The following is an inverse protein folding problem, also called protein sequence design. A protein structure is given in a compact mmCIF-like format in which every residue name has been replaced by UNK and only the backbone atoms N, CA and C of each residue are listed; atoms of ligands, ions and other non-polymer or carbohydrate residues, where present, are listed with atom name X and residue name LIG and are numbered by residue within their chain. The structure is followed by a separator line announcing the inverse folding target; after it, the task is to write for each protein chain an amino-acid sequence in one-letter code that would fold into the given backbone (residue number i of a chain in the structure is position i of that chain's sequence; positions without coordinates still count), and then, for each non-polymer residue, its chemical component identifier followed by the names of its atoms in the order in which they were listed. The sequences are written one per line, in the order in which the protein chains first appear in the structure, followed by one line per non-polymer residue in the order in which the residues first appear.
data_IF_859897192425
#
_entry.id   IF_859897192425
#
_cell.length_a   1.000
_cell.length_b   1.000
_cell.length_c   1.000
_cell.angle_alpha   90.00
_cell.angle_beta   90.00
_cell.angle_gamma   90.00
#
_symmetry.space_group_name_H-M   'P 1'
#
loop_
_entity.id
_entity.type
_entity.pdbx_description
1 polymer ?
#
# COMPACT_ATOMS: atom_id res chain seq x y z
N UNK A 1 -7.30 -13.06 30.98
CA UNK A 1 -6.44 -12.30 29.65
C UNK A 1 -5.92 -11.02 29.92
N UNK A 2 -5.19 -10.23 30.01
CA UNK A 2 -5.19 -8.42 29.95
C UNK A 2 -5.59 -8.08 28.70
N UNK A 3 -6.72 -6.94 28.71
CA UNK A 3 -6.85 -6.70 27.44
C UNK A 3 -6.09 -5.38 27.24
N UNK A 4 -5.78 -5.23 26.09
CA UNK A 4 -4.66 -3.79 25.31
C UNK A 4 -4.97 -3.54 24.37
N UNK A 5 -5.15 -2.06 24.51
CA UNK A 5 -5.51 -1.24 23.54
C UNK A 5 -4.28 -1.11 22.09
N UNK A 6 -3.85 -1.72 21.86
CA UNK A 6 -3.16 -1.30 20.28
C UNK A 6 -3.10 0.21 20.09
N UNK A 7 -1.89 0.74 19.51
CA UNK A 7 -1.85 2.19 19.54
C UNK A 7 -0.83 1.50 18.30
N UNK A 8 -0.31 0.62 17.31
CA UNK A 8 0.52 0.42 16.64
C UNK A 8 -0.01 0.49 15.32
N UNK A 9 0.77 0.52 14.09
CA UNK A 9 0.36 0.69 12.58
C UNK A 9 -0.34 -0.56 12.24
N UNK A 10 -0.38 -1.84 12.94
CA UNK A 10 -0.75 -2.95 12.77
C UNK A 10 -0.87 -3.79 13.57
N UNK A 11 -1.45 -4.84 14.00
CA UNK A 11 -2.82 -4.99 14.17
C UNK A 11 -3.47 -3.37 15.13
N UNK A 12 -4.25 -3.04 14.89
CA UNK A 12 -5.31 -2.10 15.46
C UNK A 12 -6.19 -2.72 16.44
N UNK A 13 -6.93 -2.21 17.58
CA UNK A 13 -7.66 -2.12 18.48
C UNK A 13 -9.05 -2.27 17.87
N UNK A 14 -9.73 -3.02 17.43
CA UNK A 14 -11.17 -2.79 16.91
C UNK A 14 -12.38 -2.79 17.60
N UNK A 15 -13.31 -2.45 17.05
CA UNK A 15 -14.61 -2.03 18.50
C UNK A 15 -15.45 -3.22 18.50
N UNK A 16 -16.00 -3.18 19.32
CA UNK A 16 -16.53 -4.54 20.16
C UNK A 16 -17.73 -5.53 19.00
N UNK A 17 -18.26 -4.05 17.98
CA UNK A 17 -19.28 -4.48 16.56
C UNK A 17 -18.35 -4.95 15.63
N UNK A 18 -17.15 -4.84 14.95
CA UNK A 18 -16.53 -5.90 14.74
C UNK A 18 -15.72 -7.22 15.08
N UNK A 19 -15.55 -6.97 16.26
CA UNK A 19 -15.17 -8.56 17.06
C UNK A 19 -16.24 -9.26 16.91
N UNK A 20 -17.57 -8.81 17.31
CA UNK A 20 -18.71 -10.05 17.08
C UNK A 20 -19.38 -10.49 15.84
N UNK A 21 -18.80 -9.56 14.51
CA UNK A 21 -19.06 -10.20 12.76
C UNK A 21 -17.97 -11.12 13.31
N UNK A 22 -16.56 -11.27 13.38
CA UNK A 22 -16.17 -12.14 13.29
C UNK A 22 -15.79 -13.59 13.86
N UNK A 23 -17.11 -13.70 14.71
CA UNK A 23 -17.70 -14.87 15.56
C UNK A 23 -18.68 -15.74 14.40
N UNK A 24 -18.76 -15.08 13.42
CA UNK A 24 -19.71 -15.74 11.86
C UNK A 24 -18.36 -16.31 10.95
N UNK A 25 -19.13 -17.58 10.67
CA UNK A 25 -18.36 -18.13 9.53
C UNK A 25 -19.07 -17.35 7.91
N UNK A 26 -18.54 -17.03 7.19
CA UNK A 26 -19.14 -16.32 5.77
C UNK A 26 -18.51 -17.25 4.71
N UNK A 27 -19.36 -17.61 3.73
CA UNK A 27 -18.94 -18.31 2.51
C UNK A 27 -18.71 -17.17 1.69
N UNK A 28 -17.66 -17.17 0.74
CA UNK A 28 -17.33 -15.99 -0.35
C UNK A 28 -17.86 -16.41 -1.83
N UNK A 29 -19.18 -17.27 -1.70
CA UNK A 29 -20.01 -18.07 -2.82
C UNK A 29 -21.40 -16.95 -1.93
N UNK A 30 -21.51 -17.40 -1.06
CA UNK A 30 -22.89 -16.70 -0.82
C UNK A 30 -23.35 -15.27 -1.09
N UNK A 31 -24.46 -14.74 -1.75
CA UNK A 31 -24.98 -13.66 -2.36
C UNK A 31 -24.65 -12.37 -1.63
N UNK A 32 -25.11 -12.31 0.10
CA UNK A 32 -25.26 -11.56 1.33
C UNK A 32 -23.22 -10.85 1.21
N UNK A 33 -22.48 -12.38 1.27
CA UNK A 33 -21.18 -11.61 1.24
C UNK A 33 -20.63 -11.07 -0.24
N UNK A 34 -21.13 -11.65 -1.11
CA UNK A 34 -20.52 -10.78 -2.26
C UNK A 34 -21.16 -9.53 -2.48
N UNK A 35 -21.92 -9.33 -1.92
CA UNK A 35 -22.82 -7.62 -2.17
C UNK A 35 -21.79 -6.72 -0.85
N UNK A 36 -21.61 -7.61 0.20
CA UNK A 36 -20.53 -6.79 1.19
C UNK A 36 -19.64 -6.17 0.57
N UNK A 37 -18.78 -7.30 -0.19
CA UNK A 37 -17.81 -6.72 -0.82
C UNK A 37 -18.07 -5.77 -1.93
N UNK A 38 -19.03 -5.61 -2.69
CA UNK A 38 -18.99 -4.87 -3.89
C UNK A 38 -19.30 -3.72 -3.27
N UNK A 39 -20.09 -3.43 -1.92
CA UNK A 39 -19.82 -2.25 -1.12
C UNK A 39 -19.01 -2.02 -0.62
N UNK A 40 -17.88 -2.44 -0.21
CA UNK A 40 -16.67 -2.01 0.11
C UNK A 40 -16.07 -1.23 -0.85
N UNK A 41 -15.97 -2.18 -2.21
CA UNK A 41 -14.99 -1.51 -3.23
C UNK A 41 -15.85 0.14 -3.56
N UNK A 42 -17.02 0.34 -3.84
CA UNK A 42 -17.76 1.43 -3.97
C UNK A 42 -17.06 2.13 -3.49
N UNK A 43 -17.60 2.09 -1.95
CA UNK A 43 -17.13 2.62 -0.58
C UNK A 43 -15.60 3.42 -0.87
N UNK A 44 -15.19 2.51 -0.97
CA UNK A 44 -13.15 2.86 -1.53
C UNK A 44 -13.06 3.69 -2.39
N UNK A 45 -13.58 3.65 -3.73
CA UNK A 45 -13.70 4.20 -4.91
C UNK A 45 -14.19 5.49 -4.72
N UNK A 46 -15.34 5.66 -4.06
CA UNK A 46 -15.80 7.17 -3.48
C UNK A 46 -14.74 7.95 -2.57
N UNK A 47 -14.14 7.15 -1.67
CA UNK A 47 -13.24 7.92 -0.82
C UNK A 47 -11.98 8.41 -1.28
N UNK A 48 -11.38 7.45 -2.98
CA UNK A 48 -10.64 7.89 -3.49
C UNK A 48 -10.84 9.21 -4.40
N UNK A 49 -12.50 9.43 -4.77
CA UNK A 49 -12.65 10.54 -5.18
C UNK A 49 -12.94 10.12 -6.99
N UNK A 50 -13.01 8.58 -7.04
CA UNK A 50 -12.48 8.12 -8.54
C UNK A 50 -14.27 7.12 -8.97
N UNK A 51 -13.83 7.17 -10.41
CA UNK A 51 -15.13 7.09 -11.40
C UNK A 51 -15.05 5.34 -11.13
N UNK A 52 -16.46 4.83 -10.80
CA UNK A 52 -16.01 3.04 -11.71
C UNK A 52 -15.86 2.78 -12.74
N UNK A 53 -16.12 3.75 -13.70
CA UNK A 53 -16.12 3.61 -14.91
C UNK A 53 -14.61 3.18 -15.48
N UNK A 54 -14.12 4.09 -14.64
CA UNK A 54 -12.44 3.87 -15.05
C UNK A 54 -11.42 3.44 -14.14
N UNK A 55 -11.87 3.16 -12.76
CA UNK A 55 -11.20 2.26 -11.63
C UNK A 55 -11.64 1.30 -11.42
N UNK A 56 -11.04 0.62 -10.42
CA UNK A 56 -11.75 -0.68 -9.72
C UNK A 56 -10.68 -0.51 -8.24
N UNK A 57 -11.72 -1.20 -7.56
CA UNK A 57 -10.74 -1.16 -6.16
C UNK A 57 -10.19 -2.94 -6.26
N UNK A 58 -9.33 -3.43 -5.70
CA UNK A 58 -8.53 -4.83 -5.60
C UNK A 58 -8.81 -4.60 -4.68
N UNK A 59 -8.98 -6.21 -3.75
CA UNK A 59 -8.61 -6.04 -2.31
C UNK A 59 -8.11 -6.99 -2.40
N UNK A 60 -7.32 -6.93 -1.62
CA UNK A 60 -5.56 -8.25 -1.29
C UNK A 60 -5.24 -8.45 0.04
N UNK A 61 -5.84 -9.83 -0.34
CA UNK A 61 -5.90 -10.34 1.59
C UNK A 61 -4.04 -10.75 1.61
N UNK A 62 -3.83 -9.93 3.11
CA UNK A 62 -2.60 -10.10 3.78
C UNK A 62 -2.25 -8.88 4.62
N UNK A 63 -0.53 -8.71 4.94
CA UNK A 63 -0.50 -7.52 5.34
C UNK A 63 -0.35 -6.36 4.55
N UNK A 64 -0.18 -4.91 5.49
CA UNK A 64 0.63 -3.96 4.60
C UNK A 64 1.57 -3.56 3.76
N UNK A 65 2.37 -5.12 3.77
CA UNK A 65 3.83 -5.03 2.99
C UNK A 65 3.67 -5.67 1.92
N UNK A 66 3.13 -6.75 2.42
CA UNK A 66 2.26 -7.77 1.05
C UNK A 66 1.30 -6.61 0.25
N UNK A 67 0.86 -5.78 0.70
CA UNK A 67 0.21 -4.83 0.09
C UNK A 67 1.15 -3.74 -0.99
N UNK A 68 2.23 -2.93 -0.44
CA UNK A 68 2.99 -2.99 -0.79
C UNK A 68 3.69 -3.73 -2.28
N UNK A 69 4.29 -4.68 -2.03
CA UNK A 69 4.63 -5.48 -2.59
C UNK A 69 3.68 -5.87 -3.77
N UNK A 70 2.60 -6.22 -3.70
CA UNK A 70 1.75 -6.10 -5.16
C UNK A 70 1.51 -4.96 -5.21
N UNK A 71 1.65 -3.93 -5.28
CA UNK A 71 1.79 -2.82 -5.76
C UNK A 71 2.74 -2.92 -7.08
N UNK A 72 4.23 -2.88 -6.17
CA UNK A 72 5.63 -2.69 -6.56
C UNK A 72 5.54 -3.53 -7.97
N UNK A 73 4.77 -4.71 -8.07
CA UNK A 73 5.47 -5.70 -8.65
C UNK A 73 4.25 -5.95 -9.52
N UNK A 74 3.21 -4.69 -9.52
CA UNK A 74 2.31 -5.49 -10.36
C UNK A 74 1.98 -4.10 -11.25
N UNK A 75 2.56 -2.58 -10.89
CA UNK A 75 2.65 -1.71 -12.22
C UNK A 75 3.90 -1.17 -12.61
N UNK A 76 4.83 -1.82 -12.37
CA UNK A 76 6.53 -1.55 -12.27
C UNK A 76 6.61 -2.72 -13.57
N UNK A 77 7.23 -2.17 -14.70
CA UNK A 77 7.47 -3.26 -15.31
C UNK A 77 8.67 -3.10 -15.97
N UNK A 78 9.38 -4.13 -16.46
CA UNK A 78 10.72 -4.53 -17.17
C UNK A 78 11.43 -3.54 -16.99
N UNK A 79 11.17 -2.77 -18.21
CA UNK A 79 11.38 -1.57 -18.29
C UNK A 79 11.12 -0.26 -17.70
N UNK A 80 10.91 -0.06 -16.54
CA UNK A 80 10.69 1.22 -15.71
C UNK A 80 11.75 0.95 -14.66
N UNK A 81 11.77 2.25 -14.22
CA UNK A 81 12.37 2.34 -12.85
C UNK A 81 12.17 3.46 -11.89
N UNK A 82 12.08 2.68 -10.72
CA UNK A 82 11.60 3.26 -9.40
C UNK A 82 12.43 4.05 -8.84
N UNK A 83 12.37 5.24 -8.21
CA UNK A 83 12.41 6.28 -7.33
C UNK A 83 12.07 6.04 -6.21
N UNK A 84 12.72 5.72 -4.83
CA UNK A 84 12.03 5.34 -3.69
C UNK A 84 12.79 6.43 -2.97
N UNK A 85 11.68 7.47 -2.10
CA UNK A 85 12.13 8.42 -1.32
C UNK A 85 11.98 8.10 0.08
N UNK A 86 12.82 7.68 1.22
CA UNK A 86 13.36 7.08 2.35
C UNK A 86 12.95 7.95 3.11
N UNK A 87 12.42 8.35 4.30
CA UNK A 87 12.73 8.63 5.38
C UNK A 87 12.54 7.78 6.89
N UNK A 88 12.52 6.30 6.66
CA UNK A 88 12.76 5.67 7.86
C UNK A 88 12.22 4.48 7.22
N UNK A 89 12.13 3.09 7.93
CA UNK A 89 11.78 1.59 7.70
C UNK A 89 10.65 1.04 6.74
N UNK A 90 9.73 1.87 6.39
CA UNK A 90 8.63 1.38 5.46
C UNK A 90 9.59 1.50 4.07
N UNK A 91 10.43 2.90 3.91
CA UNK A 91 11.50 3.36 2.15
C UNK A 91 12.66 2.57 2.17
N UNK A 92 13.02 2.00 3.36
CA UNK A 92 13.76 0.77 3.22
C UNK A 92 13.07 -0.34 2.89
N UNK A 93 12.34 -0.91 3.39
CA UNK A 93 11.73 -2.03 2.77
C UNK A 93 10.87 -1.66 1.67
N UNK A 94 10.62 -0.66 0.68
CA UNK A 94 10.61 -0.88 -0.48
C UNK A 94 11.52 -0.94 -1.32
N UNK A 95 12.67 -0.54 -0.80
CA UNK A 95 14.24 -1.15 -1.31
C UNK A 95 14.06 -2.57 -1.34
N UNK A 96 14.44 -3.22 -0.34
CA UNK A 96 14.79 -4.69 -0.57
C UNK A 96 13.38 -5.16 -1.15
N UNK A 97 12.01 -4.86 -1.51
CA UNK A 97 11.17 -5.01 -1.69
C UNK A 97 11.44 -5.41 -4.10
N UNK A 98 12.29 -3.90 -3.84
CA UNK A 98 12.11 -3.52 -5.17
C UNK A 98 13.39 -4.81 -5.40
N UNK A 99 14.62 -4.85 -4.96
CA UNK A 99 15.76 -5.32 -5.10
C UNK A 99 15.71 -6.77 -5.09
N UNK A 100 14.38 -7.49 -4.23
CA UNK A 100 14.14 -8.89 -4.48
C UNK A 100 13.62 -9.08 -5.92
N UNK A 101 12.59 -8.53 -5.92
CA UNK A 101 11.72 -8.73 -7.51
C UNK A 101 12.54 -8.29 -8.31
N UNK A 102 13.75 -7.52 -8.57
CA UNK A 102 15.09 -7.50 -9.64
C UNK A 102 14.16 -6.22 -10.52
N UNK A 103 13.70 -5.33 -9.60
CA UNK A 103 13.27 -3.71 -10.22
C UNK A 103 14.15 -2.68 -9.92
N UNK A 104 14.87 -1.99 -11.17
CA UNK A 104 15.40 -1.44 -11.47
C UNK A 104 15.12 -0.38 -10.31
N UNK A 105 16.09 0.59 -9.54
CA UNK A 105 15.70 1.30 -8.43
C UNK A 105 16.53 2.20 -8.11
N UNK A 106 16.46 3.45 -7.55
CA UNK A 106 17.35 4.56 -6.95
C UNK A 106 16.46 4.78 -5.48
N UNK A 107 17.59 4.71 -4.15
CA UNK A 107 16.91 5.41 -2.93
C UNK A 107 17.55 6.85 -2.91
N UNK A 108 16.42 7.41 -2.78
CA UNK A 108 17.09 8.70 -2.02
C UNK A 108 16.70 8.68 -0.17
N UNK A 109 17.81 9.07 0.43
CA UNK A 109 17.44 8.35 1.94
C UNK A 109 17.56 9.97 2.75
N UNK A 110 16.38 10.10 3.71
CA UNK A 110 16.61 11.24 4.57
C UNK A 110 16.73 10.03 6.09
N UNK A 111 16.84 11.00 6.83
CA UNK A 111 16.86 10.56 8.49
C UNK A 111 15.39 10.80 8.74
N UNK A 112 15.15 9.81 9.51
CA UNK A 112 13.91 10.20 9.96
C UNK A 112 12.78 11.20 10.46
N UNK A 113 13.69 12.18 11.27
CA UNK A 113 13.20 13.39 11.62
C UNK A 113 12.98 14.53 10.77
N UNK A 114 13.19 13.72 9.88
CA UNK A 114 13.38 14.90 8.08
C UNK A 114 12.30 14.53 7.23
N UNK A 115 11.65 16.00 6.96
CA UNK A 115 11.37 16.04 5.40
C UNK A 115 11.92 15.92 4.48
N UNK A 116 11.79 14.77 3.13
CA UNK A 116 12.71 14.90 1.97
C UNK A 116 12.27 16.21 0.94
N UNK A 117 13.24 16.55 0.57
CA UNK A 117 13.73 18.20 0.13
C UNK A 117 13.07 17.19 -1.62
N UNK A 118 12.10 18.72 -2.02
CA UNK A 118 11.39 18.02 -3.11
C UNK A 118 12.70 18.95 -4.23
N UNK A 119 13.25 19.71 -3.91
CA UNK A 119 14.27 20.08 -4.90
C UNK A 119 15.80 19.01 -5.15
N UNK A 120 15.43 18.45 -4.10
CA UNK A 120 16.67 17.28 -4.16
C UNK A 120 15.65 15.83 -4.77
N UNK A 121 14.80 15.48 -5.06
CA UNK A 121 13.92 14.44 -6.03
C UNK A 121 13.90 15.32 -6.95
N UNK A 122 13.85 16.61 -7.64
CA UNK A 122 12.89 17.15 -8.91
C UNK A 122 15.16 16.62 -9.52
N UNK A 123 15.96 16.95 -8.45
CA UNK A 123 17.62 17.38 -9.14
C UNK A 123 17.24 15.66 -9.72
N UNK A 124 17.19 14.72 -8.92
CA UNK A 124 17.17 13.34 -9.34
C UNK A 124 16.48 12.86 -10.36
N UNK A 125 15.07 13.64 -10.55
CA UNK A 125 14.39 12.62 -11.57
C UNK A 125 15.21 13.87 -13.17
N UNK A 126 15.47 14.93 -12.94
CA UNK A 126 16.37 15.07 -14.29
C UNK A 126 17.77 15.06 -14.44
N UNK A 127 18.48 14.09 -13.55
CA UNK A 127 19.71 13.38 -13.80
C UNK A 127 19.17 11.98 -14.30
N UNK A 128 18.03 11.36 -13.97
CA UNK A 128 17.66 10.09 -14.70
C UNK A 128 16.61 9.81 -15.23
N UNK A 129 16.22 10.52 -16.51
CA UNK A 129 15.12 10.53 -17.12
C UNK A 129 14.31 9.54 -17.56
N UNK A 130 14.93 8.20 -16.87
CA UNK A 130 14.86 7.01 -17.44
C UNK A 130 13.99 6.38 -15.76
N UNK A 131 14.07 7.17 -14.85
CA UNK A 131 12.66 6.55 -13.96
C UNK A 131 11.44 7.12 -14.19
N UNK A 132 10.26 5.92 -14.22
CA UNK A 132 8.99 6.29 -14.30
C UNK A 132 8.47 6.33 -13.75
N UNK A 133 8.21 5.62 -11.91
CA UNK A 133 8.04 5.90 -10.95
C UNK A 133 8.31 6.81 -9.76
N UNK A 134 7.54 7.00 -8.74
CA UNK A 134 8.38 7.54 -7.42
C UNK A 134 7.05 6.85 -6.13
N UNK A 135 8.24 6.41 -5.56
CA UNK A 135 7.17 5.89 -3.82
C UNK A 135 7.63 6.44 -2.77
#
# INVERSE_FOLDING_TARGET
MKSYKLLTPGPLTTTVSVKKEMLFDHCTWDDDYKKITQEIRAKLLKLARVSAGEYTAVLMQGSGTFGVESVLTSVIGKKDKLLIVSNGAYGERMGDIAAHASIPHLIYRQDYDKIPDPSVIEMLLAENPDVTHVS
#
